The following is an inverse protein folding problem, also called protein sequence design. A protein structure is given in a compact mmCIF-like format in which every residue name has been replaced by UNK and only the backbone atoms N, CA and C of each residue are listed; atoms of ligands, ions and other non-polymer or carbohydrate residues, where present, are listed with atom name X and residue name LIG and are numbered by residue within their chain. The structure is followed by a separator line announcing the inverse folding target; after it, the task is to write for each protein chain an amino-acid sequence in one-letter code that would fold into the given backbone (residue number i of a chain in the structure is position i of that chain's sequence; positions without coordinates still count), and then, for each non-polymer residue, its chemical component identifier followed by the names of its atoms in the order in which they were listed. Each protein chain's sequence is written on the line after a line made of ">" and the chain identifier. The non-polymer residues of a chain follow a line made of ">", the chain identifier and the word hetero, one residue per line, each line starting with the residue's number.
data_IF_222085163165
#
_entry.id   IF_222085163165
#
_cell.length_a   1.000
_cell.length_b   1.000
_cell.length_c   1.000
_cell.angle_alpha   90.00
_cell.angle_beta   90.00
_cell.angle_gamma   90.00
#
_symmetry.space_group_name_H-M   'P 1'
#
loop_
_entity.id
_entity.type
_entity.pdbx_description
1 polymer ?
#
# COMPACT_ATOMS: atom_id res chain seq x y z
N UNK A 1 27.91 -11.24 -17.14
CA UNK A 1 29.50 -11.00 -17.64
C UNK A 1 29.77 -9.92 -16.85
N UNK A 2 30.77 -9.59 -15.57
CA UNK A 2 31.11 -8.03 -15.60
C UNK A 2 31.97 -7.45 -16.47
N UNK A 3 31.62 -6.55 -17.19
CA UNK A 3 31.80 -5.75 -17.89
C UNK A 3 33.42 -4.65 -17.46
N UNK A 4 34.95 -5.63 -17.36
CA UNK A 4 35.69 -4.92 -17.07
C UNK A 4 35.99 -3.83 -18.26
N UNK A 5 35.65 -2.57 -17.80
CA UNK A 5 36.83 -1.60 -18.85
C UNK A 5 37.76 -1.35 -18.87
N UNK A 6 38.34 -1.57 -19.62
CA UNK A 6 39.91 -1.62 -19.83
C UNK A 6 40.63 -3.27 -19.59
N UNK A 7 41.63 -3.32 -20.18
CA UNK A 7 42.45 -4.47 -20.63
C UNK A 7 43.72 -4.36 -19.09
N UNK A 8 42.73 -5.51 -18.11
CA UNK A 8 44.37 -5.37 -17.05
C UNK A 8 45.46 -5.67 -17.46
N UNK A 9 46.43 -4.60 -16.69
CA UNK A 9 48.04 -4.56 -17.12
C UNK A 9 48.15 -6.27 -16.50
N UNK A 10 47.82 -6.60 -15.95
CA UNK A 10 48.08 -8.20 -15.20
C UNK A 10 47.31 -9.27 -14.83
N UNK A 11 47.73 -10.21 -14.48
CA UNK A 11 46.41 -11.14 -14.04
C UNK A 11 45.88 -11.00 -12.52
N UNK A 12 46.63 -10.97 -11.68
CA UNK A 12 46.10 -10.48 -10.25
C UNK A 12 45.15 -9.25 -10.18
N UNK A 13 45.18 -8.01 -11.49
CA UNK A 13 44.15 -7.13 -11.48
C UNK A 13 43.20 -7.72 -12.19
N UNK A 14 43.36 -8.90 -13.25
CA UNK A 14 42.22 -9.35 -14.14
C UNK A 14 41.13 -9.97 -13.27
N UNK A 15 42.28 -11.05 -12.05
CA UNK A 15 41.18 -11.30 -11.00
C UNK A 15 40.35 -11.17 -10.25
N UNK A 16 40.96 -9.87 -9.59
CA UNK A 16 40.15 -8.78 -8.46
C UNK A 16 38.65 -8.66 -8.57
N UNK A 17 38.53 -8.23 -9.76
CA UNK A 17 37.25 -7.71 -9.79
C UNK A 17 36.14 -8.73 -9.94
N UNK A 18 36.49 -10.15 -10.43
CA UNK A 18 35.67 -11.40 -10.30
C UNK A 18 35.56 -11.75 -8.74
N UNK A 19 37.06 -11.79 -8.02
CA UNK A 19 36.92 -12.33 -6.58
C UNK A 19 36.23 -11.85 -5.76
N UNK A 20 35.90 -10.31 -6.14
CA UNK A 20 35.22 -9.34 -4.51
C UNK A 20 33.99 -9.88 -5.14
N UNK A 21 33.17 -9.73 -6.36
CA UNK A 21 32.01 -10.33 -6.62
C UNK A 21 31.87 -11.77 -6.37
N UNK A 22 32.80 -12.58 -5.99
CA UNK A 22 32.23 -13.75 -5.24
C UNK A 22 32.37 -13.69 -3.74
N UNK A 23 33.28 -12.80 -3.33
CA UNK A 23 33.01 -12.51 -2.21
C UNK A 23 31.99 -11.84 -1.32
N UNK A 24 31.49 -10.84 -2.29
CA UNK A 24 30.12 -10.24 -2.77
C UNK A 24 28.62 -11.41 -2.52
N UNK A 25 28.66 -12.25 -3.43
CA UNK A 25 27.49 -12.84 -3.39
C UNK A 25 27.73 -13.96 -1.91
N UNK A 26 28.90 -14.59 -1.44
CA UNK A 26 29.02 -15.57 -0.30
C UNK A 26 29.04 -15.09 0.58
N UNK A 27 29.43 -13.39 1.06
CA UNK A 27 28.40 -13.10 1.98
C UNK A 27 26.94 -12.97 2.15
N UNK A 28 26.26 -12.35 0.99
CA UNK A 28 25.08 -12.08 0.64
C UNK A 28 24.05 -13.71 1.01
N UNK A 29 24.51 -13.99 0.92
CA UNK A 29 23.66 -15.70 0.93
C UNK A 29 23.85 -15.74 2.37
N UNK A 30 25.04 -15.81 3.14
CA UNK A 30 25.29 -15.58 4.54
C UNK A 30 24.53 -14.96 5.43
N UNK A 31 23.91 -13.50 4.70
CA UNK A 31 23.11 -11.93 5.31
C UNK A 31 22.05 -12.09 5.40
N UNK A 32 21.61 -12.64 4.39
CA UNK A 32 20.37 -12.83 3.36
C UNK A 32 19.16 -13.74 4.50
N UNK A 33 19.26 -14.69 5.10
CA UNK A 33 18.92 -15.73 5.58
C UNK A 33 18.09 -15.00 7.26
N UNK A 34 19.30 -14.64 7.64
CA UNK A 34 18.79 -13.91 8.98
C UNK A 34 18.71 -12.53 8.88
N UNK A 35 18.59 -11.65 8.08
CA UNK A 35 17.90 -10.56 8.00
C UNK A 35 16.86 -11.02 7.70
N UNK A 36 16.33 -11.64 6.97
CA UNK A 36 14.73 -11.79 6.45
C UNK A 36 14.23 -12.77 8.17
N UNK A 37 15.05 -13.23 8.34
CA UNK A 37 14.48 -13.78 9.58
C UNK A 37 14.24 -13.01 10.88
N UNK A 38 15.49 -11.86 10.95
CA UNK A 38 15.05 -11.18 11.65
C UNK A 38 14.38 -9.71 11.43
N UNK A 39 13.89 -9.62 10.23
CA UNK A 39 12.99 -8.68 9.52
C UNK A 39 11.61 -9.54 10.11
N UNK A 40 11.33 -10.18 9.79
CA UNK A 40 10.01 -11.17 9.94
C UNK A 40 9.56 -11.40 11.42
N UNK A 41 10.82 -11.66 12.35
CA UNK A 41 10.35 -11.68 13.79
C UNK A 41 10.46 -10.88 14.22
N UNK A 42 10.72 -9.85 13.96
CA UNK A 42 10.40 -7.91 14.36
C UNK A 42 9.37 -7.39 14.03
N UNK A 43 8.77 -7.53 13.28
CA UNK A 43 7.72 -6.90 12.35
C UNK A 43 6.50 -7.90 13.15
N UNK A 44 6.29 -9.46 13.37
CA UNK A 44 5.46 -9.98 13.89
C UNK A 44 5.24 -9.41 14.97
N UNK A 45 6.51 -9.61 16.35
CA UNK A 45 6.51 -9.04 17.50
C UNK A 45 5.92 -7.74 17.55
N UNK A 46 6.12 -6.49 16.71
CA UNK A 46 5.69 -5.08 16.92
C UNK A 46 4.00 -5.24 16.54
N UNK A 47 4.04 -6.33 15.19
CA UNK A 47 2.11 -6.30 15.24
C UNK A 47 1.92 -6.85 16.17
N UNK A 48 2.41 -8.15 17.26
CA UNK A 48 1.52 -8.73 18.20
C UNK A 48 1.68 -7.29 19.49
N UNK A 49 2.70 -6.42 19.03
CA UNK A 49 2.80 -5.39 20.89
C UNK A 49 1.68 -4.38 20.16
N UNK A 50 1.62 -4.09 18.98
CA UNK A 50 0.73 -3.07 18.61
C UNK A 50 -0.92 -3.30 18.66
N UNK A 51 -1.11 -4.62 18.62
CA UNK A 51 -3.07 -4.92 18.62
C UNK A 51 -3.47 -4.83 19.80
N UNK A 52 -3.18 -4.72 20.69
CA UNK A 52 -3.68 -4.55 21.82
C UNK A 52 -3.46 -2.75 22.34
N UNK A 53 -2.97 -1.86 21.72
CA UNK A 53 -2.92 -0.42 21.56
C UNK A 53 -4.23 0.02 21.07
N UNK A 54 -4.45 -0.77 19.53
CA UNK A 54 -5.77 -0.52 18.59
C UNK A 54 -6.60 -1.05 19.14
N UNK A 55 -6.85 -2.06 20.22
CA UNK A 55 -8.17 -2.93 21.00
C UNK A 55 -8.28 -2.39 21.89
N UNK A 56 -7.14 -1.40 22.54
CA UNK A 56 -7.79 -0.44 24.44
C UNK A 56 -8.79 1.00 23.51
N UNK A 57 -8.20 1.47 22.21
CA UNK A 57 -7.97 2.84 21.90
C UNK A 57 -9.91 2.51 21.73
N UNK A 58 -10.46 1.38 21.32
CA UNK A 58 -12.01 0.83 21.23
C UNK A 58 -12.65 0.79 22.83
N UNK A 59 -12.08 1.07 23.63
CA UNK A 59 -12.86 0.84 24.93
C UNK A 59 -13.04 2.29 25.55
N UNK A 60 -12.65 2.89 25.04
CA UNK A 60 -12.50 4.24 25.15
C UNK A 60 -13.36 5.05 25.62
N UNK A 61 -14.63 4.56 24.24
CA UNK A 61 -15.77 5.10 24.01
C UNK A 61 -16.63 5.66 25.74
N UNK A 62 -16.42 4.95 26.98
CA UNK A 62 -17.52 5.53 28.15
C UNK A 62 -16.57 6.14 28.91
N UNK A 63 -17.38 6.38 30.07
CA UNK A 63 -17.30 7.23 31.21
C UNK A 63 -16.26 6.70 32.10
N UNK A 64 -16.09 4.94 32.13
CA UNK A 64 -15.70 4.06 32.59
C UNK A 64 -14.87 3.99 32.10
N UNK A 65 -13.53 4.40 30.97
CA UNK A 65 -12.41 3.57 30.26
C UNK A 65 -11.06 3.30 30.74
N UNK A 66 -10.37 2.20 30.38
CA UNK A 66 -9.58 2.04 31.08
C UNK A 66 -8.40 2.99 30.60
N UNK A 67 -7.22 3.52 31.65
CA UNK A 67 -6.16 4.48 31.66
C UNK A 67 -5.72 4.95 30.45
N UNK A 68 -5.17 5.98 30.37
CA UNK A 68 -4.82 6.75 28.74
C UNK A 68 -3.29 5.70 28.80
N UNK A 69 -3.17 5.61 27.64
CA UNK A 69 -1.93 5.28 27.07
C UNK A 69 -0.70 6.12 27.31
N UNK A 70 0.22 5.74 27.84
CA UNK A 70 0.98 6.76 28.18
C UNK A 70 2.15 7.25 26.55
N UNK A 71 2.20 8.39 26.66
CA UNK A 71 2.08 9.04 25.24
C UNK A 71 3.73 8.72 24.89
N UNK A 72 4.48 8.60 25.72
CA UNK A 72 6.32 7.68 25.24
C UNK A 72 5.67 6.21 24.82
N UNK A 73 4.85 5.28 25.36
CA UNK A 73 4.34 4.38 24.67
C UNK A 73 4.40 4.54 23.37
N UNK A 74 3.27 5.26 23.61
CA UNK A 74 2.99 5.32 21.52
C UNK A 74 3.55 6.16 20.99
N UNK A 75 4.75 7.46 20.84
CA UNK A 75 5.58 7.81 20.63
C UNK A 75 6.49 6.46 20.18
N UNK A 76 6.93 5.90 21.19
CA UNK A 76 7.85 4.73 20.69
C UNK A 76 7.69 3.36 20.05
N UNK A 77 6.36 3.06 19.98
CA UNK A 77 5.29 1.95 19.05
C UNK A 77 5.68 3.27 17.79
N UNK A 78 5.20 4.09 17.60
CA UNK A 78 5.42 4.87 16.04
C UNK A 78 6.75 5.19 15.38
N UNK A 79 7.86 5.27 16.12
CA UNK A 79 9.20 4.97 15.80
C UNK A 79 9.42 3.75 15.38
N UNK A 80 9.06 2.86 16.20
CA UNK A 80 9.81 1.21 16.13
C UNK A 80 8.67 0.89 14.57
N UNK A 81 7.46 1.22 14.43
CA UNK A 81 6.94 0.94 12.82
C UNK A 81 6.84 1.90 11.77
N UNK A 82 7.98 3.05 12.09
CA UNK A 82 8.68 3.40 11.31
C UNK A 82 9.92 3.17 10.68
N UNK A 83 10.66 2.54 11.76
CA UNK A 83 11.75 2.06 11.84
C UNK A 83 11.65 0.62 10.62
N UNK A 84 10.84 0.08 10.96
CA UNK A 84 10.11 -1.56 10.79
C UNK A 84 10.00 -1.27 8.99
N UNK A 85 9.31 -0.10 8.85
CA UNK A 85 9.16 -0.16 7.44
C UNK A 85 9.77 0.33 6.30
N UNK A 86 10.85 1.10 6.92
CA UNK A 86 12.20 1.71 6.44
C UNK A 86 13.78 0.04 6.37
N UNK A 87 13.39 -0.65 6.92
CA UNK A 87 14.36 -1.80 7.56
C UNK A 87 14.80 -2.34 5.35
N UNK A 88 13.95 -2.22 5.03
CA UNK A 88 14.48 -2.92 3.67
C UNK A 88 15.00 -1.86 2.54
N UNK A 89 14.19 -0.83 2.62
CA UNK A 89 15.04 0.18 1.58
C UNK A 89 16.30 0.73 2.64
N UNK A 90 16.58 0.40 3.92
CA UNK A 90 18.07 0.62 3.70
C UNK A 90 19.17 -0.33 4.16
N UNK A 91 18.23 -1.69 3.80
CA UNK A 91 19.09 -2.71 3.74
C UNK A 91 19.67 -2.77 1.93
N UNK A 92 18.83 -2.46 1.13
CA UNK A 92 19.09 -1.82 -0.10
C UNK A 92 20.48 -0.84 0.08
N UNK A 93 20.08 0.40 0.52
CA UNK A 93 20.87 1.31 0.56
C UNK A 93 22.57 0.88 1.37
N UNK A 94 22.70 -0.27 2.45
CA UNK A 94 23.65 -0.24 3.59
C UNK A 94 24.58 -1.39 1.84
N UNK A 95 23.85 -1.51 0.75
CA UNK A 95 25.08 -1.98 0.10
C UNK A 95 25.79 -1.23 -1.03
N UNK A 96 25.76 0.37 -0.98
CA UNK A 96 26.81 1.23 -0.83
C UNK A 96 27.89 1.59 -0.32
N UNK A 97 27.78 1.05 0.55
CA UNK A 97 28.86 0.51 0.91
C UNK A 97 29.65 -1.09 1.16
N UNK A 98 30.49 -1.10 1.58
CA UNK A 98 31.25 -2.67 0.74
C UNK A 98 31.85 -2.89 1.81
N UNK A 99 30.52 -3.95 2.39
CA UNK A 99 30.69 -4.52 3.85
C UNK A 99 30.84 -5.71 3.73
N UNK A 100 30.71 -6.29 2.71
CA UNK A 100 31.38 -7.84 2.87
C UNK A 100 33.07 -7.80 2.65
N UNK A 101 34.09 -6.59 1.93
CA UNK A 101 35.19 -7.09 2.16
C UNK A 101 35.78 -6.99 3.63
N UNK A 102 35.40 -7.04 4.76
CA UNK A 102 35.91 -6.96 6.43
C UNK A 102 35.56 -8.48 6.68
N UNK A 103 36.27 -8.89 7.62
CA UNK A 103 35.98 -9.80 8.58
C UNK A 103 34.99 -10.76 8.81
N UNK A 104 33.90 -9.67 9.78
CA UNK A 104 32.87 -9.77 10.32
C UNK A 104 31.85 -9.02 9.12
N UNK A 105 31.52 -9.21 7.72
CA UNK A 105 30.88 -8.84 7.42
C UNK A 105 29.19 -9.13 7.56
N UNK A 106 28.66 -9.44 8.36
CA UNK A 106 27.52 -9.19 8.66
C UNK A 106 27.13 -8.49 9.66
N UNK A 107 28.29 -8.17 10.54
CA UNK A 107 28.13 -7.25 11.84
C UNK A 107 28.23 -5.68 11.06
N UNK A 108 29.16 -5.64 9.64
CA UNK A 108 28.97 -4.99 9.46
C UNK A 108 27.97 -4.00 8.51
N UNK A 109 26.93 -5.23 7.87
CA UNK A 109 25.86 -4.76 7.42
C UNK A 109 24.98 -4.27 7.94
N UNK A 110 24.77 -5.26 9.22
CA UNK A 110 23.75 -4.84 10.27
C UNK A 110 24.31 -3.67 10.77
N UNK A 111 25.48 -2.87 10.99
CA UNK A 111 25.40 -1.71 11.78
C UNK A 111 25.32 -1.11 10.41
N UNK A 112 25.76 -0.78 9.36
CA UNK A 112 25.26 0.10 8.86
C UNK A 112 23.73 0.06 8.59
N UNK A 113 22.78 -0.93 7.60
CA UNK A 113 21.97 -0.74 7.85
C UNK A 113 21.13 -0.47 9.21
N UNK A 114 21.11 -0.57 10.43
CA UNK A 114 21.05 0.09 11.74
C UNK A 114 21.13 1.43 11.79
N UNK A 115 21.94 2.26 11.25
CA UNK A 115 22.24 3.39 10.90
C UNK A 115 21.29 4.27 9.64
N UNK A 116 21.29 3.51 8.91
CA UNK A 116 20.46 3.98 7.94
C UNK A 116 18.86 4.23 8.35
N UNK A 117 18.57 3.00 8.68
CA UNK A 117 16.75 2.98 9.47
C UNK A 117 16.44 4.16 10.49
N UNK A 118 17.87 4.06 11.82
CA UNK A 118 17.84 5.22 12.24
C UNK A 118 17.58 6.94 11.89
N UNK A 119 18.58 6.67 10.50
CA UNK A 119 19.04 7.99 10.09
C UNK A 119 17.26 8.20 9.18
N UNK A 120 17.19 7.35 8.86
CA UNK A 120 15.35 7.48 8.09
C UNK A 120 14.49 8.00 9.07
N UNK A 121 14.28 6.91 10.08
CA UNK A 121 13.66 7.10 10.91
C UNK A 121 13.57 8.77 11.68
N UNK A 122 14.78 9.35 12.06
CA UNK A 122 14.95 10.53 12.28
C UNK A 122 14.52 11.79 11.30
N UNK A 123 14.77 11.35 10.03
CA UNK A 123 14.44 12.05 8.99
C UNK A 123 13.09 11.94 8.69
N UNK A 124 12.20 11.31 8.73
CA UNK A 124 10.51 11.10 9.08
C UNK A 124 10.18 12.33 10.09
N UNK A 125 10.80 11.85 11.26
CA UNK A 125 10.46 12.23 12.39
C UNK A 125 10.16 14.14 12.52
N UNK A 126 11.23 14.38 11.70
CA UNK A 126 11.85 15.63 11.45
C UNK A 126 10.98 16.72 9.83
N UNK A 127 10.32 15.41 9.34
CA UNK A 127 10.22 15.84 8.22
C UNK A 127 8.90 16.56 8.16
N UNK A 128 8.55 17.96 7.52
CA UNK A 128 7.78 18.70 7.50
C UNK A 128 6.14 18.13 7.13
N UNK A 129 5.57 18.34 8.13
CA UNK A 129 4.27 17.57 7.92
C UNK A 129 4.12 16.01 8.70
N UNK A 130 5.43 15.86 9.34
CA UNK A 130 5.36 15.17 10.51
C UNK A 130 4.09 14.57 11.27
N UNK A 131 3.63 16.06 11.82
CA UNK A 131 2.29 16.15 13.19
C UNK A 131 1.06 15.99 12.37
N UNK A 132 0.85 15.48 11.08
CA UNK A 132 -0.52 15.28 10.22
C UNK A 132 -0.10 13.66 10.23
N UNK A 133 -1.55 13.50 10.04
CA UNK A 133 -1.94 12.16 10.77
C UNK A 133 -1.41 11.04 9.76
N UNK A 134 -1.62 11.37 8.29
CA UNK A 134 -0.91 10.40 7.30
C UNK A 134 0.83 11.38 6.76
N UNK A 135 1.30 12.01 7.75
CA UNK A 135 2.64 12.50 7.43
C UNK A 135 3.87 11.38 6.91
N UNK A 136 3.99 10.60 8.33
CA UNK A 136 5.13 9.83 8.21
C UNK A 136 4.69 8.83 7.79
N UNK A 137 3.26 8.18 7.04
CA UNK A 137 3.26 7.07 5.96
C UNK A 137 3.60 8.04 4.61
N UNK A 138 3.28 9.29 4.27
CA UNK A 138 3.90 9.68 2.51
C UNK A 138 5.21 10.06 3.01
N UNK A 139 5.95 10.32 4.21
CA UNK A 139 7.13 10.65 4.01
C UNK A 139 7.91 8.88 4.10
N UNK A 140 7.49 8.13 4.83
CA UNK A 140 8.31 6.40 4.53
C UNK A 140 7.98 6.07 3.06
N UNK A 141 6.85 6.41 2.93
CA UNK A 141 6.53 5.90 1.18
C UNK A 141 7.07 6.34 -0.08
N UNK A 142 7.10 7.81 0.01
CA UNK A 142 8.01 8.69 -0.55
C UNK A 142 9.25 8.26 -0.47
N UNK A 143 9.74 8.19 0.56
CA UNK A 143 11.58 7.44 0.95
C UNK A 143 12.05 6.07 0.83
N UNK A 144 10.69 5.42 0.74
CA UNK A 144 10.72 4.15 -0.17
C UNK A 144 10.86 3.91 -1.69
N UNK A 145 10.13 4.79 -2.11
CA UNK A 145 9.90 5.31 -3.43
C UNK A 145 11.23 5.79 -4.32
N UNK A 146 11.49 6.82 -3.70
CA UNK A 146 12.63 7.03 -4.27
C UNK A 146 14.04 6.58 -3.62
N UNK A 147 14.60 5.71 -2.93
CA UNK A 147 15.60 4.53 -2.96
C UNK A 147 15.24 3.72 -3.92
N UNK A 148 14.03 2.92 -4.02
CA UNK A 148 14.27 1.69 -4.92
C UNK A 148 14.48 2.39 -6.69
N UNK A 149 13.50 3.75 -6.54
CA UNK A 149 12.85 4.54 -7.47
C UNK A 149 15.11 4.91 -8.42
N UNK A 150 15.69 5.38 -7.31
CA UNK A 150 16.90 5.87 -7.86
C UNK A 150 18.21 4.61 -7.89
N UNK A 151 17.94 3.21 -7.32
CA UNK A 151 18.46 2.35 -7.34
C UNK A 151 18.36 2.29 -9.06
N UNK A 152 17.15 1.87 -9.70
CA UNK A 152 16.62 1.61 -11.16
C UNK A 152 16.87 2.44 -12.42
N UNK A 153 16.95 3.91 -11.49
CA UNK A 153 17.39 4.65 -12.67
C UNK A 153 18.84 4.96 -12.76
N UNK A 154 19.97 4.29 -12.19
CA UNK A 154 20.89 4.29 -11.54
C UNK A 154 21.51 3.04 -12.15
N UNK A 155 20.70 1.94 -12.96
CA UNK A 155 20.95 0.91 -13.25
C UNK A 155 21.21 -0.38 -12.48
N UNK A 156 20.03 -0.47 -11.42
CA UNK A 156 19.81 -1.57 -10.19
C UNK A 156 21.22 -1.62 -9.63
N UNK A 157 22.39 -0.85 -9.65
CA UNK A 157 23.35 -1.52 -9.17
C UNK A 157 23.32 -2.41 -7.57
N UNK A 158 22.30 -1.65 -6.93
CA UNK A 158 22.25 -2.65 -5.62
C UNK A 158 21.65 -3.10 -5.36
N UNK A 159 20.66 -3.88 -6.24
CA UNK A 159 19.85 -5.08 -6.28
C UNK A 159 20.98 -6.43 -6.85
N UNK A 160 21.59 -6.12 -7.48
CA UNK A 160 22.59 -6.78 -8.06
C UNK A 160 23.22 -7.69 -7.00
N UNK A 161 23.56 -8.82 -6.18
CA UNK A 161 24.47 -9.19 -5.15
C UNK A 161 24.26 -8.72 -4.18
N UNK A 162 22.82 -8.13 -3.80
CA UNK A 162 22.71 -7.40 -2.73
C UNK A 162 21.69 -8.19 -1.89
N UNK A 163 21.68 -8.14 -0.53
CA UNK A 163 21.14 -8.76 1.00
C UNK A 163 19.37 -8.76 0.21
N UNK A 164 19.25 -7.54 -0.19
CA UNK A 164 17.57 -7.52 -0.68
C UNK A 164 17.17 -7.74 -2.08
N UNK A 165 18.27 -8.10 -2.47
CA UNK A 165 18.27 -8.01 -4.34
C UNK A 165 18.43 -9.59 -4.89
N UNK A 166 19.24 -9.80 -5.53
CA UNK A 166 19.24 -11.00 -6.54
C UNK A 166 20.33 -11.28 -6.72
N UNK A 167 21.06 -12.69 -7.12
CA UNK A 167 22.43 -13.13 -6.99
C UNK A 167 22.77 -13.11 -8.26
N UNK A 168 23.26 -12.44 -9.49
CA UNK A 168 23.58 -12.99 -10.34
C UNK A 168 24.01 -14.44 -10.93
N UNK A 169 24.55 -15.17 -10.02
CA UNK A 169 24.92 -16.71 -9.97
C UNK A 169 23.79 -17.55 -10.17
N UNK A 170 22.95 -17.25 -9.45
CA UNK A 170 21.31 -17.62 -8.92
C UNK A 170 20.36 -17.53 -10.21
N UNK A 171 20.23 -16.53 -10.38
CA UNK A 171 19.18 -16.15 -11.29
C UNK A 171 19.02 -15.99 -12.50
N UNK A 172 20.52 -15.61 -13.09
CA UNK A 172 20.47 -15.50 -14.93
C UNK A 172 20.33 -14.29 -15.30
N UNK A 173 19.44 -13.45 -14.45
CA UNK A 173 19.55 -11.95 -14.18
C UNK A 173 20.30 -11.20 -14.20
N UNK A 174 20.61 -10.22 -14.78
CA UNK A 174 22.20 -9.42 -14.97
C UNK A 174 21.56 -7.45 -14.68
N UNK A 175 20.53 -7.64 -14.64
CA UNK A 175 20.23 -5.94 -14.36
C UNK A 175 18.44 -6.35 -14.38
N UNK A 176 17.73 -5.10 -13.77
CA UNK A 176 16.76 -4.79 -13.66
C UNK A 176 16.15 -4.52 -12.48
N UNK A 177 14.96 -4.59 -11.67
CA UNK A 177 14.12 -4.47 -10.63
C UNK A 177 14.08 -6.03 -9.95
N UNK A 178 14.81 -5.91 -8.68
CA UNK A 178 14.16 -7.77 -8.12
C UNK A 178 12.78 -7.83 -7.21
N UNK A 179 12.64 -8.97 -7.09
CA UNK A 179 11.34 -9.28 -6.47
C UNK A 179 11.09 -8.86 -5.08
N UNK A 180 11.88 -8.49 -4.54
CA UNK A 180 11.96 -8.10 -2.95
C UNK A 180 11.51 -6.22 -3.16
N UNK A 181 13.21 -5.36 -4.09
CA UNK A 181 12.44 -4.35 -4.80
C UNK A 181 11.10 -4.08 -5.49
N UNK A 182 10.93 -4.87 -6.46
CA UNK A 182 9.39 -4.53 -6.55
C UNK A 182 8.23 -4.57 -5.91
N UNK A 183 8.29 -5.83 -5.10
CA UNK A 183 7.30 -5.88 -3.88
C UNK A 183 6.92 -3.83 -2.88
N UNK A 184 8.32 -3.34 -2.87
CA UNK A 184 8.59 -2.42 -1.99
C UNK A 184 8.41 -1.38 -2.88
N UNK A 185 9.03 -1.25 -4.07
CA UNK A 185 8.46 0.20 -4.89
C UNK A 185 6.93 -0.21 -5.38
N UNK A 186 6.20 -1.23 -5.25
CA UNK A 186 4.76 -1.11 -5.99
C UNK A 186 4.10 -0.35 -4.53
N UNK A 187 4.49 -0.87 -3.84
CA UNK A 187 4.05 -0.27 -2.05
C UNK A 187 4.03 0.76 -1.76
N UNK A 188 5.59 1.24 -1.96
CA UNK A 188 5.96 2.53 -1.52
C UNK A 188 5.28 3.62 -2.60
N UNK A 189 4.79 3.33 -4.15
CA UNK A 189 4.23 3.79 -4.97
C UNK A 189 3.30 4.50 -4.75
N UNK A 190 2.49 3.67 -5.12
CA UNK A 190 0.92 3.47 -4.60
C UNK A 190 0.61 4.43 -3.43
N UNK A 191 0.95 4.08 -2.09
CA UNK A 191 1.00 4.63 -1.01
C UNK A 191 0.91 5.96 -1.13
N UNK A 192 2.56 6.28 -1.69
CA UNK A 192 2.90 7.66 -1.99
C UNK A 192 1.82 8.30 -2.95
N UNK A 193 1.37 8.15 -4.00
CA UNK A 193 0.17 8.36 -4.75
C UNK A 193 -0.82 8.27 -3.84
N UNK A 194 -1.78 7.96 -3.06
CA UNK A 194 -2.93 7.72 -2.22
C UNK A 194 -2.80 8.79 -0.76
N UNK A 195 -1.78 9.12 -0.83
CA UNK A 195 -1.23 10.35 -0.21
C UNK A 195 -0.81 11.61 -0.70
N UNK A 196 -0.66 11.95 -1.65
CA UNK A 196 -0.36 12.60 -2.34
C UNK A 196 -1.70 13.23 -2.88
N UNK A 197 -2.73 12.40 -3.60
CA UNK A 197 -4.03 12.11 -3.76
C UNK A 197 -5.04 12.88 -2.47
N UNK A 198 -5.13 12.75 -1.48
CA UNK A 198 -5.30 12.68 -0.14
C UNK A 198 -5.55 14.64 0.08
N UNK A 199 -4.73 15.46 -0.80
CA UNK A 199 -4.17 16.66 -0.79
C UNK A 199 -5.21 17.19 -1.67
N UNK A 200 -5.39 16.66 -2.69
CA UNK A 200 -6.24 17.00 -3.83
C UNK A 200 -7.80 17.42 -4.03
N UNK A 201 -8.28 18.41 -4.35
CA UNK A 201 -10.35 17.92 -4.08
C UNK A 201 -10.47 16.29 -4.81
N UNK A 202 -11.50 15.99 -4.52
CA UNK A 202 -11.79 14.23 -4.91
C UNK A 202 -11.73 14.26 -6.37
N UNK A 203 -12.29 15.34 -7.42
CA UNK A 203 -12.10 15.27 -9.15
C UNK A 203 -10.83 14.90 -9.33
N UNK A 204 -9.81 15.28 -8.43
CA UNK A 204 -8.19 15.39 -9.11
C UNK A 204 -8.03 14.23 -8.43
N UNK A 205 -8.14 13.27 -7.61
CA UNK A 205 -7.95 11.94 -7.21
C UNK A 205 -7.20 11.12 -7.92
N UNK A 206 -8.26 10.87 -8.89
CA UNK A 206 -7.38 9.45 -9.97
C UNK A 206 -6.62 9.94 -10.77
N UNK A 207 -6.41 11.31 -10.95
CA UNK A 207 -5.34 11.94 -12.05
C UNK A 207 -4.12 11.98 -11.46
N UNK A 208 -3.96 12.29 -9.89
CA UNK A 208 -2.83 11.82 -9.37
C UNK A 208 -2.38 10.80 -9.00
N UNK A 209 -3.26 10.01 -9.03
CA UNK A 209 -2.77 8.35 -8.48
C UNK A 209 -2.60 7.88 -10.10
N UNK A 210 -3.07 8.12 -11.26
CA UNK A 210 -2.89 7.80 -12.40
C UNK A 210 -1.32 8.24 -12.58
N UNK A 211 -1.20 9.53 -12.51
CA UNK A 211 0.29 10.23 -12.97
C UNK A 211 1.35 9.60 -11.82
N UNK A 212 1.45 9.82 -10.81
CA UNK A 212 2.39 8.76 -9.42
C UNK A 212 2.48 7.33 -10.43
N UNK A 213 1.59 6.85 -10.17
CA UNK A 213 1.23 5.22 -10.91
C UNK A 213 2.13 5.03 -11.81
N UNK A 214 1.59 6.00 -13.05
CA UNK A 214 1.96 5.58 -14.65
C UNK A 214 3.59 6.06 -14.42
N UNK A 215 4.17 6.75 -13.83
CA UNK A 215 5.25 7.00 -13.55
C UNK A 215 6.43 5.92 -13.19
N UNK A 216 5.82 5.14 -11.86
CA UNK A 216 6.36 3.92 -11.20
C UNK A 216 6.00 2.88 -12.00
N UNK A 217 4.96 2.58 -13.02
CA UNK A 217 4.68 1.70 -14.12
C UNK A 217 5.66 1.97 -15.22
N UNK A 218 5.74 3.03 -15.86
CA UNK A 218 7.13 3.48 -16.94
C UNK A 218 8.49 2.95 -16.28
N UNK A 219 9.09 3.32 -14.92
CA UNK A 219 10.31 2.88 -14.55
C UNK A 219 10.14 1.40 -14.28
N UNK A 220 9.38 0.45 -13.96
CA UNK A 220 9.39 -0.72 -13.46
C UNK A 220 8.98 -1.41 -15.28
N UNK A 221 8.76 -1.05 -15.89
CA UNK A 221 8.25 -1.66 -17.00
C UNK A 221 9.59 -1.39 -18.49
N UNK A 222 10.12 -0.19 -17.78
CA UNK A 222 11.27 0.60 -19.29
C UNK A 222 12.31 -1.07 -19.35
N UNK A 223 12.81 -0.93 -20.34
CA UNK A 223 13.59 -2.32 -21.09
C UNK A 223 15.09 -1.54 -20.09
N UNK A 224 15.00 -0.11 -20.54
CA UNK A 224 16.31 0.42 -20.22
C UNK A 224 16.61 0.64 -19.00
N UNK A 225 15.63 0.08 -17.63
CA UNK A 225 15.35 0.82 -16.10
C UNK A 225 15.04 -0.41 -15.48
N UNK A 226 13.90 -0.65 -15.07
CA UNK A 226 13.11 -2.03 -14.27
C UNK A 226 13.14 -3.08 -14.67
N UNK A 227 13.13 -3.00 -16.53
CA UNK A 227 12.93 -4.17 -17.43
C UNK A 227 12.19 -5.23 -16.87
N UNK A 228 11.49 -5.08 -15.77
CA UNK A 228 10.27 -5.79 -15.28
C UNK A 228 8.75 -5.38 -16.13
N UNK A 229 8.58 -6.10 -17.42
CA UNK A 229 7.10 -6.11 -17.87
C UNK A 229 6.25 -6.84 -16.96
N UNK A 230 6.58 -7.82 -16.38
CA UNK A 230 4.84 -8.86 -15.75
C UNK A 230 5.27 -7.72 -13.84
N UNK A 231 5.86 -7.35 -14.20
CA UNK A 231 5.77 -5.89 -12.69
C UNK A 231 5.05 -4.80 -13.39
N UNK A 232 5.34 -4.57 -14.52
CA UNK A 232 4.74 -3.13 -14.84
C UNK A 232 3.57 -3.43 -15.34
N UNK A 233 2.70 -4.63 -15.85
CA UNK A 233 1.52 -5.06 -16.16
C UNK A 233 0.59 -5.04 -15.00
N UNK A 234 1.16 -5.63 -13.73
CA UNK A 234 0.71 -5.83 -12.13
C UNK A 234 0.45 -4.83 -11.98
N UNK A 235 1.45 -3.66 -12.03
CA UNK A 235 1.06 -2.52 -11.36
C UNK A 235 0.35 -1.95 -11.83
N UNK A 236 0.25 -1.97 -13.12
CA UNK A 236 -0.68 -1.10 -13.72
C UNK A 236 -2.71 -1.17 -13.26
N UNK A 237 -2.38 -2.40 -13.44
CA UNK A 237 -3.56 -2.70 -12.62
C UNK A 237 -4.08 -2.67 -11.29
N UNK A 238 -2.65 -2.62 -10.43
CA UNK A 238 -3.04 -1.85 -9.12
C UNK A 238 -3.28 -0.26 -9.08
N UNK A 239 -2.74 0.75 -10.09
CA UNK A 239 -2.90 1.84 -10.13
C UNK A 239 -4.56 2.10 -10.52
N UNK A 240 -5.00 1.32 -11.79
CA UNK A 240 -5.74 1.60 -12.59
C UNK A 240 -7.34 1.14 -11.34
N UNK A 241 -6.81 -0.06 -10.62
CA UNK A 241 -7.83 -0.22 -9.35
C UNK A 241 -8.11 0.79 -8.57
N UNK A 242 -6.56 0.97 -7.95
CA UNK A 242 -6.60 2.38 -6.85
C UNK A 242 -7.19 3.71 -7.25
N UNK A 243 -7.22 4.06 -9.10
CA UNK A 243 -7.51 5.44 -9.60
C UNK A 243 -8.94 5.32 -9.30
N UNK A 244 -9.58 4.04 -9.97
CA UNK A 244 -11.20 3.89 -10.14
C UNK A 244 -11.97 3.76 -8.42
N UNK A 245 -11.09 3.83 -7.19
CA UNK A 245 -12.14 3.93 -5.89
C UNK A 245 -11.76 5.15 -5.19
N UNK A 246 -10.74 5.75 -5.93
CA UNK A 246 -10.08 6.51 -5.18
C UNK A 246 -10.64 8.55 -4.70
N UNK A 247 -11.85 8.08 -5.72
CA UNK A 247 -13.28 9.04 -5.31
C UNK A 247 -14.11 8.60 -3.86
N UNK A 248 -13.93 7.56 -3.56
CA UNK A 248 -14.54 6.73 -2.47
C UNK A 248 -15.59 6.08 -3.03
N UNK A 249 -15.73 6.10 -4.00
CA UNK A 249 -16.89 4.97 -4.80
C UNK A 249 -16.41 3.27 -4.69
N UNK A 250 -17.21 2.71 -4.86
CA UNK A 250 -17.56 1.29 -4.97
C UNK A 250 -16.52 0.80 -6.46
N UNK A 251 -16.06 -0.37 -6.24
CA UNK A 251 -15.83 -0.59 -7.91
C UNK A 251 -16.67 -1.01 -8.34
N UNK A 252 -17.43 -0.51 -9.80
CA UNK A 252 -18.48 -1.00 -10.52
C UNK A 252 -17.29 -1.96 -11.85
N UNK A 253 -18.52 -3.04 -12.77
CA UNK A 253 -17.77 -3.23 -13.70
C UNK A 253 -17.36 -2.51 -14.86
N UNK A 254 -18.27 -1.12 -14.84
CA UNK A 254 -17.40 -0.60 -16.26
C UNK A 254 -16.09 -0.10 -15.78
N UNK A 255 -15.62 0.36 -14.40
CA UNK A 255 -14.48 0.62 -13.62
C UNK A 255 -13.40 -0.38 -14.23
N UNK A 256 -13.83 -1.92 -13.66
CA UNK A 256 -12.76 -3.15 -13.77
C UNK A 256 -12.72 -3.46 -15.41
N UNK A 257 -13.79 -2.80 -16.38
CA UNK A 257 -13.42 -3.23 -17.65
C UNK A 257 -12.39 -2.20 -18.22
N UNK A 258 -12.73 -0.45 -17.86
CA UNK A 258 -11.48 0.54 -18.26
C UNK A 258 -10.06 -0.05 -17.40
N UNK A 259 -9.73 -0.76 -16.16
CA UNK A 259 -8.82 -0.81 -15.34
C UNK A 259 -8.32 -1.90 -16.53
N UNK A 260 -8.86 -3.35 -16.75
CA UNK A 260 -8.48 -4.24 -17.50
C UNK A 260 -7.99 -3.80 -19.07
N UNK A 261 -8.63 -2.67 -19.70
CA UNK A 261 -8.25 -2.38 -20.63
C UNK A 261 -6.83 -1.48 -20.79
N UNK A 262 -6.78 -0.73 -19.98
CA UNK A 262 -5.72 -0.10 -19.27
C UNK A 262 -4.69 -0.61 -19.11
N UNK A 263 -5.07 -2.03 -18.30
CA UNK A 263 -3.41 -2.58 -18.21
C UNK A 263 -3.18 -3.96 -19.62
N UNK A 264 -4.47 -3.94 -20.47
CA UNK A 264 -3.77 -4.57 -21.84
C UNK A 264 -3.20 -3.51 -22.59
N UNK A 265 -3.49 -2.09 -22.69
CA UNK A 265 -3.12 -1.30 -23.58
C UNK A 265 -1.60 -1.38 -22.80
N UNK A 266 -1.11 -1.19 -21.91
CA UNK A 266 0.14 -1.25 -21.07
C UNK A 266 1.01 -2.47 -21.90
N UNK A 267 0.40 -3.46 -21.52
CA UNK A 267 0.79 -5.20 -21.78
C UNK A 267 1.13 -4.84 -23.40
N UNK A 268 0.54 -4.18 -24.20
CA UNK A 268 0.63 -4.12 -25.90
C UNK A 268 2.10 -3.27 -26.08
N UNK A 269 1.92 -2.17 -25.40
CA UNK A 269 2.92 -1.16 -25.59
C UNK A 269 4.54 -1.79 -25.29
N UNK A 270 4.18 -2.31 -23.80
CA UNK A 270 5.86 -2.76 -23.21
C UNK A 270 5.92 -3.86 -24.48
N UNK A 271 5.28 -5.13 -25.39
CA UNK A 271 5.17 -5.80 -26.36
C UNK A 271 5.77 -5.22 -26.94
N UNK A 272 5.20 -4.36 -27.86
CA UNK A 272 5.93 -4.01 -28.92
C UNK A 272 7.10 -3.33 -28.78
N UNK A 273 7.39 -2.31 -27.75
CA UNK A 273 8.77 -2.18 -27.29
C UNK A 273 9.51 -3.40 -27.13
N UNK A 274 9.31 -4.31 -26.59
CA UNK A 274 10.21 -5.72 -26.39
C UNK A 274 10.51 -6.04 -27.54
N UNK A 275 9.51 -6.29 -28.35
CA UNK A 275 9.55 -7.26 -29.28
C UNK A 275 10.77 -6.14 -30.69
N UNK A 276 10.77 -5.09 -30.59
CA UNK A 276 11.71 -4.34 -31.58
C UNK A 276 13.23 -4.17 -31.02
N UNK A 277 13.22 -5.08 -29.83
CA UNK A 277 14.85 -5.14 -29.60
C UNK A 277 15.57 -6.34 -30.38
N UNK A 278 16.63 -6.68 -30.29
CA UNK A 278 17.13 -7.70 -30.38
C UNK A 278 16.95 -9.08 -29.82
N UNK A 279 16.65 -10.02 -30.43
CA UNK A 279 16.33 -11.29 -29.74
C UNK A 279 17.30 -11.61 -28.44
N UNK A 280 18.36 -11.31 -28.14
CA UNK A 280 19.22 -11.87 -27.47
C UNK A 280 19.23 -10.57 -26.06
N UNK A 281 18.41 -9.36 -26.42
CA UNK A 281 18.31 -8.48 -25.37
C UNK A 281 16.43 -8.41 -25.08
N UNK A 282 15.95 -9.39 -25.16
CA UNK A 282 14.71 -9.65 -25.05
C UNK A 282 14.35 -9.72 -23.86
N UNK A 283 13.53 -8.94 -23.15
CA UNK A 283 13.01 -9.04 -21.83
C UNK A 283 12.34 -10.29 -21.47
N UNK A 284 11.41 -10.32 -20.75
CA UNK A 284 10.76 -11.61 -19.91
C UNK A 284 9.04 -11.68 -21.45
N UNK A 285 8.51 -10.93 -21.47
CA UNK A 285 7.32 -10.29 -22.38
C UNK A 285 7.60 -10.70 -23.79
N UNK A 286 8.68 -10.47 -24.34
CA UNK A 286 9.41 -10.49 -25.52
C UNK A 286 9.52 -11.99 -25.96
N UNK A 287 10.06 -12.44 -24.63
CA UNK A 287 10.97 -14.38 -24.57
C UNK A 287 9.42 -14.73 -24.53
N UNK A 288 8.63 -14.38 -23.74
CA UNK A 288 7.15 -15.23 -23.34
C UNK A 288 6.09 -14.92 -25.18
N UNK A 289 6.16 -14.15 -25.55
CA UNK A 289 5.61 -13.80 -26.91
C UNK A 289 5.92 -14.43 -28.17
N UNK A 290 7.86 -14.73 -27.93
CA UNK A 290 8.13 -16.10 -28.96
C UNK A 290 7.96 -17.14 -28.47
N UNK A 291 7.75 -17.69 -27.19
CA UNK A 291 7.42 -18.88 -26.96
C UNK A 291 5.70 -19.17 -27.35
N UNK A 292 5.06 -18.36 -27.21
CA UNK A 292 3.53 -18.64 -28.03
C UNK A 292 3.99 -18.84 -29.00
N UNK A 293 4.36 -17.95 -30.13
CA UNK A 293 4.80 -18.50 -31.73
C UNK A 293 5.20 -19.68 -31.46
N UNK A 294 6.46 -19.67 -31.06
CA UNK A 294 6.87 -21.11 -30.92
C UNK A 294 6.26 -22.69 -30.20
N UNK A 295 5.07 -22.14 -29.66
CA UNK A 295 4.22 -23.36 -29.21
C UNK A 295 4.81 -23.82 -27.73
N UNK A 296 5.96 -23.05 -27.40
CA UNK A 296 6.48 -23.09 -26.03
C UNK A 296 6.09 -22.85 -24.59
N UNK A 297 4.77 -21.59 -25.03
CA UNK A 297 4.11 -21.20 -24.15
C UNK A 297 3.72 -21.48 -22.87
N UNK A 298 3.15 -22.47 -22.93
CA UNK A 298 2.60 -23.52 -21.85
C UNK A 298 3.73 -24.23 -20.93
N UNK A 299 4.68 -24.17 -21.18
CA UNK A 299 5.86 -24.76 -20.42
C UNK A 299 6.39 -23.52 -19.49
N UNK A 300 5.88 -22.48 -19.72
CA UNK A 300 6.72 -20.74 -19.10
C UNK A 300 5.33 -20.94 -18.23
N UNK A 301 4.32 -20.95 -18.18
CA UNK A 301 3.38 -21.16 -17.53
C UNK A 301 3.44 -22.03 -16.13
N UNK A 302 3.28 -23.01 -16.27
CA UNK A 302 3.81 -24.19 -15.81
C UNK A 302 5.32 -24.14 -14.50
N UNK A 303 6.45 -23.84 -15.39
CA UNK A 303 7.28 -23.31 -14.84
C UNK A 303 6.93 -21.99 -13.40
N UNK A 304 6.65 -20.98 -13.55
CA UNK A 304 5.78 -20.12 -12.93
C UNK A 304 4.91 -20.80 -11.68
N UNK A 305 4.45 -21.22 -12.16
CA UNK A 305 2.91 -22.14 -11.11
C UNK A 305 3.96 -22.99 -10.31
N UNK A 306 5.07 -23.39 -10.68
CA UNK A 306 5.80 -24.58 -9.80
C UNK A 306 6.65 -23.37 -9.13
N UNK A 307 7.49 -22.17 -9.62
CA UNK A 307 8.34 -21.64 -8.74
C UNK A 307 7.35 -20.80 -7.46
N UNK A 308 5.84 -20.53 -7.80
CA UNK A 308 5.14 -20.27 -6.71
C UNK A 308 5.13 -21.11 -5.49
N UNK A 309 4.67 -22.24 -5.90
CA UNK A 309 4.42 -23.29 -4.97
C UNK A 309 6.03 -23.34 -4.08
N UNK A 310 6.69 -23.60 -4.39
CA UNK A 310 8.20 -23.43 -3.71
C UNK A 310 8.40 -22.64 -3.24
N UNK A 311 8.13 -21.04 -3.12
CA UNK A 311 8.69 -19.80 -1.89
C UNK A 311 7.48 -19.68 -1.12
N UNK A 312 6.26 -20.93 -0.95
CA UNK A 312 5.63 -21.04 0.09
C UNK A 312 5.96 -21.54 1.37
N UNK A 313 6.73 -22.47 0.73
CA UNK A 313 7.95 -23.54 2.14
C UNK A 313 9.19 -22.51 2.20
N UNK A 314 9.62 -22.14 1.36
CA UNK A 314 11.16 -21.89 1.49
C UNK A 314 11.04 -20.60 1.74
N UNK A 315 10.63 -19.52 1.66
CA UNK A 315 10.80 -17.74 1.80
C UNK A 315 9.94 -17.62 2.83
N UNK A 316 11.05 -17.23 3.64
CA UNK A 316 10.54 -16.08 4.95
C UNK A 316 9.62 -15.12 4.94
N UNK A 317 9.50 -14.52 4.43
CA UNK A 317 8.93 -13.63 3.43
C UNK A 317 7.47 -13.76 3.29
N UNK A 318 6.97 -15.38 3.39
CA UNK A 318 5.27 -16.11 3.49
C UNK A 318 4.74 -15.15 4.37
N UNK A 319 5.61 -15.09 5.36
CA UNK A 319 4.88 -14.92 6.70
C UNK A 319 4.65 -13.57 6.95
N UNK A 320 4.90 -12.81 6.57
CA UNK A 320 4.61 -10.94 5.83
C UNK A 320 3.64 -10.88 4.98
N UNK A 321 3.75 -11.71 3.57
CA UNK A 321 2.65 -12.02 2.84
C UNK A 321 0.94 -12.24 3.35
N UNK A 322 1.15 -13.61 4.47
CA UNK A 322 0.03 -13.65 5.34
C UNK A 322 -0.42 -12.82 6.07
N UNK A 323 0.40 -11.91 6.66
CA UNK A 323 0.04 -10.71 7.37
C UNK A 323 -0.19 -9.69 7.23
N UNK A 324 -0.25 -9.61 5.64
CA UNK A 324 -0.19 -8.72 4.40
C UNK A 324 -2.06 -8.74 4.39
N UNK A 325 -1.88 -10.42 3.70
CA UNK A 325 -3.45 -11.00 3.62
C UNK A 325 -4.22 -10.62 4.92
N UNK A 326 -4.08 -10.81 5.40
CA UNK A 326 -4.84 -10.75 6.78
C UNK A 326 -5.16 -9.15 7.04
N UNK A 327 -4.17 -8.48 7.17
CA UNK A 327 -4.53 -6.56 7.20
C UNK A 327 -5.46 -6.69 5.92
N UNK A 328 -5.46 -7.08 4.34
CA UNK A 328 -6.36 -6.62 3.71
C UNK A 328 -7.80 -7.08 3.61
N UNK A 329 -7.73 -8.38 3.97
CA UNK A 329 -8.81 -9.09 5.07
C UNK A 329 -9.67 -7.75 5.72
N UNK A 330 -8.82 -7.54 6.84
CA UNK A 330 -9.79 -6.78 8.17
C UNK A 330 -9.70 -5.43 7.48
N UNK A 331 -9.16 -5.13 6.43
CA UNK A 331 -8.72 -3.67 6.27
C UNK A 331 -9.96 -3.19 5.32
N UNK A 332 -9.83 -4.03 3.73
CA UNK A 332 -10.82 -3.55 2.93
C UNK A 332 -12.43 -4.59 2.74
N UNK A 333 -12.23 -5.57 3.48
CA UNK A 333 -13.16 -6.86 3.37
C UNK A 333 -14.40 -6.41 4.44
N UNK A 334 -13.88 -6.74 5.83
CA UNK A 334 -14.58 -6.42 7.13
C UNK A 334 -13.46 -5.66 7.76
N UNK A 335 -13.47 -3.91 7.70
CA UNK A 335 -13.06 -2.79 7.99
C UNK A 335 -13.30 -2.57 9.35
N UNK A 336 -12.72 -2.44 10.57
CA UNK A 336 -13.63 -2.56 11.89
C UNK A 336 -12.00 -1.61 13.07
N UNK A 337 -12.59 -0.69 13.93
CA UNK A 337 -11.74 -0.06 14.67
C UNK A 337 -10.96 1.00 13.74
N UNK A 338 -9.54 1.24 14.29
CA UNK A 338 -8.76 2.54 13.79
C UNK A 338 -9.00 2.40 12.12
N UNK A 339 -8.94 1.33 11.41
CA UNK A 339 -8.72 1.17 9.91
C UNK A 339 -9.88 1.64 8.92
N UNK A 340 -11.45 1.28 9.92
CA UNK A 340 -12.74 1.75 9.41
C UNK A 340 -12.47 3.21 9.42
N UNK A 341 -12.09 4.27 10.62
CA UNK A 341 -12.08 4.92 10.66
C UNK A 341 -10.75 5.93 9.71
N UNK A 342 -9.76 5.47 9.39
CA UNK A 342 -9.05 5.76 8.41
C UNK A 342 -9.10 6.00 7.52
N UNK A 343 -10.00 4.50 6.62
CA UNK A 343 -10.92 4.50 5.35
C UNK A 343 -12.02 5.61 5.13
N UNK A 344 -12.57 5.93 6.52
CA UNK A 344 -13.99 7.33 6.13
C UNK A 344 -13.09 8.15 5.99
N UNK A 345 -12.30 8.54 6.30
CA UNK A 345 -12.14 10.14 6.42
C UNK A 345 -10.61 10.12 5.50
N UNK A 346 -9.79 8.90 4.68
CA UNK A 346 -8.92 9.19 3.83
C UNK A 346 -9.24 7.96 2.69
N UNK A 347 -10.17 8.01 2.04
CA UNK A 347 -10.43 7.38 0.95
C UNK A 347 -9.35 6.59 0.13
N UNK A 348 -8.60 7.71 -0.62
CA UNK A 348 -7.60 7.45 -1.13
C UNK A 348 -6.27 6.12 -0.89
N UNK A 349 -6.59 6.09 0.50
CA UNK A 349 -5.52 5.58 1.37
C UNK A 349 -6.08 4.25 1.24
N UNK A 350 -7.42 3.67 1.06
CA UNK A 350 -8.22 2.67 1.07
C UNK A 350 -7.88 2.25 -0.29
N UNK A 351 -7.89 3.26 -1.42
CA UNK A 351 -7.62 2.72 -2.89
C UNK A 351 -6.34 2.51 -2.91
N UNK A 352 -5.73 3.34 -2.43
CA UNK A 352 -3.88 2.59 -2.03
C UNK A 352 -3.74 1.61 -2.08
N UNK A 353 -4.12 0.96 -0.86
CA UNK A 353 -3.69 -0.20 -0.34
C UNK A 353 -4.51 -1.47 -1.17
N UNK A 354 -5.52 -1.14 -1.88
CA UNK A 354 -6.60 -2.13 -2.46
C UNK A 354 -5.29 -2.60 -3.87
N UNK A 355 -5.26 -1.26 -4.64
CA UNK A 355 -4.36 -1.15 -5.74
C UNK A 355 -2.84 -2.04 -5.31
N UNK A 356 -2.45 -1.47 -4.34
CA UNK A 356 -1.17 -2.30 -3.75
C UNK A 356 -1.21 -3.86 -3.27
N UNK A 357 -2.27 -4.53 -3.14
CA UNK A 357 -2.49 -5.35 -3.03
C UNK A 357 -2.73 -6.39 -4.41
N UNK A 358 -3.86 -5.90 -4.97
CA UNK A 358 -3.99 -6.28 -6.24
C UNK A 358 -2.71 -6.25 -7.74
N UNK A 359 -1.93 -4.85 -6.85
CA UNK A 359 -0.35 -5.17 -8.04
C UNK A 359 0.38 -6.48 -7.17
N UNK A 360 0.58 -6.87 -5.89
CA UNK A 360 1.43 -6.96 -5.32
C UNK A 360 1.29 -9.13 -5.59
N UNK A 361 -0.42 -9.03 -5.71
CA UNK A 361 -0.49 -10.78 -5.72
C UNK A 361 -0.22 -11.18 -7.41
N UNK A 362 -0.81 -10.43 -8.80
CA UNK A 362 -0.40 -9.99 -9.75
C UNK A 362 1.42 -9.64 -10.18
N UNK A 363 2.18 -9.47 -9.21
CA UNK A 363 3.25 -8.91 -9.92
C UNK A 363 3.82 -10.56 -9.77
N UNK A 364 3.37 -10.97 -8.02
CA UNK A 364 3.92 -12.56 -7.79
C UNK A 364 3.38 -13.49 -9.05
N UNK A 365 2.17 -13.24 -9.02
CA UNK A 365 1.75 -14.97 -9.82
C UNK A 365 2.12 -14.66 -11.13
N UNK A 366 2.56 -13.60 -11.80
CA UNK A 366 2.63 -13.56 -13.66
C UNK A 366 4.47 -13.87 -13.23
N UNK A 367 5.00 -13.47 -12.20
CA UNK A 367 6.67 -13.66 -11.93
C UNK A 367 7.11 -14.67 -11.63
N UNK A 368 6.00 -15.52 -10.67
CA UNK A 368 6.64 -16.72 -10.04
C UNK A 368 6.94 -16.45 -8.66
N UNK A 369 7.39 -15.44 -7.79
CA UNK A 369 7.14 -15.30 -6.65
C UNK A 369 6.36 -14.38 -5.99
N UNK A 370 4.76 -14.76 -5.72
CA UNK A 370 4.05 -14.41 -5.33
C UNK A 370 4.27 -13.57 -3.83
N UNK A 371 5.07 -14.74 -2.89
CA UNK A 371 4.88 -14.57 -1.75
C UNK A 371 6.17 -13.88 -1.65
N UNK A 372 7.17 -13.51 -1.60
CA UNK A 372 8.43 -12.71 -1.79
C UNK A 372 7.70 -11.10 -2.17
N UNK A 373 7.11 -10.87 -3.18
CA UNK A 373 6.57 -9.94 -3.38
C UNK A 373 5.85 -8.76 -3.07
N UNK A 374 4.75 -10.34 -2.62
CA UNK A 374 3.53 -9.74 -1.49
C UNK A 374 4.30 -9.39 -0.12
N UNK A 375 5.50 -10.08 0.12
CA UNK A 375 5.69 -10.29 1.83
C UNK A 375 6.67 -8.79 2.09
N UNK A 376 7.38 -8.67 0.68
CA UNK A 376 8.09 -7.10 0.50
C UNK A 376 7.27 -5.96 0.82
N UNK A 377 5.83 -6.36 -0.38
CA UNK A 377 4.96 -4.93 0.05
C UNK A 377 4.47 -4.74 1.45
N UNK A 378 4.33 -5.79 1.84
CA UNK A 378 3.40 -6.13 3.64
C UNK A 378 4.46 -5.50 4.21
N UNK A 379 5.85 -6.03 4.01
CA UNK A 379 6.96 -4.86 4.65
C UNK A 379 6.68 -3.94 5.24
N UNK A 380 6.14 -3.27 3.96
CA UNK A 380 5.96 -1.79 4.05
C UNK A 380 4.85 -1.07 4.51
N UNK A 381 3.39 -2.17 4.09
CA UNK A 381 2.41 -1.61 3.99
C UNK A 381 1.87 -1.84 5.83
N UNK A 382 1.95 -3.41 6.26
CA UNK A 382 1.54 -3.81 7.54
C UNK A 382 1.67 -2.15 8.47
N UNK A 383 3.52 -2.39 8.87
CA UNK A 383 3.80 -1.22 9.66
C UNK A 383 3.44 0.31 9.73
N UNK A 384 2.63 0.61 7.95
CA UNK A 384 2.27 1.88 7.94
C UNK A 384 0.88 2.05 7.71
N UNK A 385 0.10 1.11 7.87
CA UNK A 385 -1.39 1.11 8.01
C UNK A 385 -1.72 0.33 9.92
N UNK A 386 -0.89 0.15 10.48
CA UNK A 386 -0.89 0.05 12.03
C UNK A 386 -0.20 1.68 12.68
N UNK A 387 -0.02 2.32 12.21
CA UNK A 387 0.62 3.63 12.48
C UNK A 387 -0.46 4.52 12.11
N UNK A 388 -1.06 4.26 11.06
CA UNK A 388 -2.28 5.24 10.70
C UNK A 388 -3.23 5.14 11.18
N UNK A 389 -3.60 4.08 11.46
CA UNK A 389 -4.55 3.25 12.25
C UNK A 389 -4.03 3.77 13.59
N UNK A 390 -3.20 4.14 14.42
CA UNK A 390 -3.18 4.87 15.82
C UNK A 390 -2.92 6.28 15.94
N UNK A 391 -3.03 6.43 14.71
CA UNK A 391 -2.39 8.48 14.83
C UNK A 391 -4.07 8.66 14.54
N UNK A 392 -4.94 7.83 13.98
CA UNK A 392 -6.53 8.56 13.09
C UNK A 392 -7.08 8.26 14.87
N UNK A 393 -6.87 7.14 15.48
CA UNK A 393 -7.42 6.91 17.11
C UNK A 393 -7.35 8.00 18.13
N UNK A 394 -5.70 8.40 18.16
CA UNK A 394 -5.23 9.43 18.99
C UNK A 394 -5.59 10.76 18.71
N UNK A 395 -5.59 11.09 17.59
CA UNK A 395 -6.60 11.95 17.39
C UNK A 395 -8.01 12.27 17.67
N UNK A 396 -8.61 11.51 17.74
CA UNK A 396 -10.20 11.60 18.18
C UNK A 396 -10.48 11.26 19.47
N UNK A 397 -8.80 11.03 20.02
CA UNK A 397 -9.28 11.01 21.76
C UNK A 397 -8.91 12.45 22.38
N UNK A 398 -8.30 13.09 21.60
CA UNK A 398 -7.92 14.57 21.93
C UNK A 398 -8.68 15.58 21.42
N UNK A 399 -9.69 15.56 21.13
CA UNK A 399 -10.75 16.29 20.46
C UNK A 399 -12.31 16.25 21.56
N UNK A 400 -12.00 14.83 22.10
CA UNK A 400 -12.91 14.62 23.45
C UNK A 400 -12.70 15.09 24.57
N UNK A 401 -11.60 15.32 24.66
CA UNK A 401 -11.00 15.57 26.31
C UNK A 401 -11.36 17.42 26.54
N UNK A 402 -12.26 17.88 27.31
CA UNK A 402 -12.34 18.74 28.04
C UNK A 402 -11.64 19.03 28.70
N UNK A 403 -11.39 20.72 27.78
CA UNK A 403 -10.08 21.74 28.36
C UNK A 403 -10.27 21.43 30.22
N UNK A 404 -9.76 20.74 30.84
CA UNK A 404 -9.39 20.92 31.88
C UNK A 404 -8.57 22.47 32.43
N UNK A 405 -10.25 23.34 32.41
CA UNK A 405 -9.37 24.73 33.31
C UNK A 405 -9.86 26.02 32.47
N UNK A 406 -10.24 25.84 31.10
CA UNK A 406 -10.37 27.33 30.44
C UNK A 406 -11.23 27.89 30.80
N UNK A 407 -12.13 29.60 31.52
CA UNK A 407 -13.16 30.01 31.28
C UNK A 407 -13.59 29.59 30.08
N UNK A 408 -15.09 28.98 30.20
CA UNK A 408 -16.02 28.15 28.83
C UNK A 408 -16.20 29.75 28.14
N UNK A 409 -15.51 30.20 27.41
CA UNK A 409 -15.97 31.24 26.48
C UNK A 409 -16.86 30.08 25.29
N UNK A 410 -18.27 30.16 25.62
CA UNK A 410 -19.22 29.87 25.15
C UNK A 410 -19.57 30.58 24.01
N UNK A 411 -18.82 30.06 22.93
CA UNK A 411 -19.00 30.62 21.70
C UNK A 411 -19.35 28.99 20.74
N UNK A 412 -20.22 28.26 21.16
CA UNK A 412 -21.22 27.70 20.58
C UNK A 412 -21.53 28.33 19.61
N UNK A 413 -21.03 27.73 18.10
CA UNK A 413 -21.98 28.49 17.00
C UNK A 413 -23.48 28.20 17.19
N UNK A 414 -23.89 29.43 17.72
CA UNK A 414 -25.41 29.57 17.55
C UNK A 414 -25.36 29.38 15.94
N UNK A 415 -26.95 28.71 15.98
CA UNK A 415 -27.39 28.10 14.88
C UNK A 415 -27.51 29.74 14.20
N UNK A 416 -27.65 29.83 12.80
CA UNK A 416 -28.76 31.08 12.41
C UNK A 416 -29.45 31.55 12.70
N UNK A 417 -30.06 32.70 14.25
CA UNK A 417 -31.49 32.44 14.51
C UNK A 417 -32.09 32.95 13.14
N UNK A 418 -33.20 32.50 12.75
CA UNK A 418 -34.31 32.92 11.89
C UNK A 418 -34.25 34.16 12.01
N UNK A 419 -34.46 35.15 11.20
CA UNK A 419 -35.48 36.15 11.40
C UNK A 419 -36.40 36.53 12.39
N UNK A 420 -36.60 37.16 13.74
CA UNK A 420 -38.16 36.98 13.93
C UNK A 420 -38.64 38.15 13.22
N UNK A 421 -39.70 37.58 12.79
CA UNK A 421 -40.23 38.32 11.90
C UNK A 421 -41.35 39.57 12.37
N UNK A 422 -40.96 40.83 11.85
CA UNK A 422 -40.45 42.53 12.30
C UNK A 422 -42.08 42.22 12.44
N UNK A 423 -42.71 42.90 13.93
CA UNK A 423 -43.55 43.26 14.24
C UNK A 423 -44.57 44.47 12.99
N UNK A 424 -45.11 44.33 12.26
CA UNK A 424 -46.36 45.40 12.04
C UNK A 424 -47.30 46.42 12.76
N UNK A 425 -46.78 47.29 12.73
CA UNK A 425 -47.55 48.19 13.53
C UNK A 425 -49.04 48.31 14.06
N UNK A 426 -49.29 48.50 15.00
CA UNK A 426 -51.31 48.22 15.06
C UNK A 426 -51.49 49.63 14.49
N UNK A 427 -52.39 49.25 13.46
CA UNK A 427 -53.03 50.78 13.15
C UNK A 427 -54.52 50.59 13.86
N UNK A 428 -55.39 51.89 13.78
CA UNK A 428 -56.37 51.82 14.82
C UNK A 428 -57.64 51.71 14.42
N UNK A 429 -58.84 51.20 15.10
CA UNK A 429 -60.25 51.44 14.65
C UNK A 429 -61.17 51.37 13.81
N UNK A 430 -62.10 50.16 14.59
CA UNK A 430 -63.71 50.44 14.18
C UNK A 430 -64.43 49.65 13.89
N UNK A 431 -65.32 49.10 14.37
CA UNK A 431 -66.24 49.12 14.33
C UNK A 431 -66.82 47.46 14.09
N UNK A 432 -68.01 46.87 15.19
CA UNK A 432 -69.11 46.58 15.43
C UNK A 432 -69.79 45.84 14.13
N UNK A 433 -70.18 44.39 14.59
CA UNK A 433 -71.15 44.21 13.64
C UNK A 433 -71.49 42.79 13.98
N UNK A 434 -72.33 42.22 15.11
CA UNK A 434 -73.18 41.33 14.75
C UNK A 434 -73.31 39.96 13.77
N UNK A 435 -73.43 38.91 14.48
CA UNK A 435 -74.59 37.76 14.12
C UNK A 435 -74.51 36.84 13.16
N UNK A 436 -74.43 35.47 13.74
CA UNK A 436 -75.49 34.69 13.21
C UNK A 436 -74.85 33.28 12.16
N UNK A 437 -75.21 32.14 12.86
CA UNK A 437 -76.02 31.31 11.81
C UNK A 437 -75.34 30.04 11.47
N UNK A 438 -75.30 28.87 12.45
CA UNK A 438 -75.93 27.77 11.65
C UNK A 438 -74.61 26.63 11.29
N UNK A 439 -75.15 25.31 12.00
CA UNK A 439 -75.12 24.26 11.60
C UNK A 439 -74.16 23.18 10.40
N UNK A 440 -73.30 22.80 11.59
CA UNK A 440 -73.43 21.26 11.72
C UNK A 440 -74.09 20.04 10.05
N UNK A 441 -72.75 19.10 9.65
CA UNK A 441 -72.92 17.91 8.84
C UNK A 441 -71.86 17.24 9.55
N UNK A 442 -71.69 16.27 10.34
CA UNK A 442 -71.83 14.50 10.48
C UNK A 442 -71.16 13.94 9.45
N UNK A 443 -70.12 12.62 9.67
CA UNK A 443 -70.26 11.63 8.56
C UNK A 443 -68.97 11.26 8.69
N UNK A 444 -68.35 10.19 9.49
CA UNK A 444 -68.83 9.15 10.32
C UNK A 444 -68.07 7.95 8.99
N UNK A 445 -66.30 7.56 8.70
CA UNK A 445 -66.63 5.86 8.91
C UNK A 445 -65.78 4.87 8.47
N UNK A 446 -64.59 4.67 9.04
CA UNK A 446 -63.75 3.66 9.04
C UNK A 446 -65.03 2.33 8.95
N UNK A 447 -64.39 1.50 8.33
CA UNK A 447 -62.72 0.79 8.02
C UNK A 447 -62.73 -0.71 6.79
N UNK A 448 -61.61 -1.20 6.85
CA UNK A 448 -61.84 -2.87 6.36
C UNK A 448 -60.68 -2.98 5.58
N UNK A 449 -59.31 -3.49 5.57
CA UNK A 449 -59.48 -5.14 6.25
C UNK A 449 -58.38 -6.22 5.22
N UNK A 450 -57.19 -6.04 5.30
CA UNK A 450 -56.16 -7.35 4.78
C UNK A 450 -57.37 -8.47 4.39
N UNK A 451 -56.55 -9.04 2.97
CA UNK A 451 -56.28 -10.04 3.36
C UNK A 451 -54.76 -10.87 2.39
N UNK A 452 -53.75 -11.37 3.43
CA UNK A 452 -53.53 -12.55 2.77
C UNK A 452 -54.29 -13.88 2.68
N UNK A 453 -53.50 -14.69 1.83
CA UNK A 453 -53.05 -15.58 1.98
C UNK A 453 -52.05 -16.84 0.45
N UNK A 454 -51.22 -16.98 0.80
CA UNK A 454 -50.25 -18.43 0.74
C UNK A 454 -50.97 -19.36 -0.55
N UNK A 455 -50.05 -20.07 -0.85
CA UNK A 455 -49.97 -21.41 -1.32
C UNK A 455 -49.84 -21.70 -3.34
N UNK A 456 -48.60 -22.54 -3.35
CA UNK A 456 -48.60 -23.85 -4.05
C UNK A 456 -47.63 -23.67 -4.64
N UNK A 457 -46.65 -24.40 -4.51
CA UNK A 457 -46.31 -25.88 -4.95
C UNK A 457 -46.14 -26.24 -6.45
N UNK A 458 -44.70 -27.09 -6.41
CA UNK A 458 -44.68 -28.09 -6.88
C UNK A 458 -43.66 -27.85 -7.85
N UNK A 459 -42.94 -28.87 -8.29
CA UNK A 459 -42.45 -29.82 -9.39
C UNK A 459 -41.84 -29.59 -10.56
N UNK A 460 -40.64 -30.28 -10.66
CA UNK A 460 -40.08 -31.40 -11.78
C UNK A 460 -38.50 -30.89 -11.95
N UNK A 461 -37.87 -31.39 -11.54
CA UNK A 461 -37.38 -32.91 -11.74
C UNK A 461 -36.51 -33.05 -13.22
N UNK A 462 -35.26 -32.78 -13.39
CA UNK A 462 -34.45 -33.80 -13.58
C UNK A 462 -33.34 -34.05 -15.36
N UNK A 463 -32.39 -34.56 -14.96
CA UNK A 463 -31.38 -34.86 -16.46
C UNK A 463 -31.16 -34.25 -17.60
N UNK A 464 -29.73 -33.74 -17.76
CA UNK A 464 -28.69 -34.77 -17.94
C UNK A 464 -27.11 -33.82 -17.48
#
# INVERSE_FOLDING_TARGET
>A
AVAVDGRPADLPSALAVPADADRETAAQRRVADWFFAVLVGAQVLLAVAVLPLLRRARRHAGPVGPAPVPRRVVATVELLLIAAALAVPAALLADVVPWWRGDHAGAWFAVVTLLLVAGGTAAVRFAPGHAATLGPLGAVAGLATLVVGADVLTGARLQLNGVVGYSALEGGRFAGLGTVGLGVFVAGSLLCAGWLAQRVPRGWRPVVVVAVGGIAVVVVGSPYLGADSTGAIALTAGVSVAAAISTGGWLTVSRLVWAAMAGLAATVGFAVVDLRRPPAERGSLGRFLAALGDGTGGLTVHRASGANFQTLVDSPLTVLALAAALLVWFALLQPWGGLKRLFGIYPAMRAAMAGTAVAAVLAGLLGGSALDVAGAAGALVVPMAALAALRVLDHSTDRTRPDDGGPANGRLLAAPRRPADDELPAGPGAGDGTADGGTAHDGAATPGSTPDPAARASTGAATT
#
